data_IF_528274926991
#
_entry.id   IF_528274926991
#
_cell.length_a   1.000
_cell.length_b   1.000
_cell.length_c   1.000
_cell.angle_alpha   90.00
_cell.angle_beta   90.00
_cell.angle_gamma   90.00
#
_symmetry.space_group_name_H-M   'P 1'
#
loop_
_entity.id
_entity.type
_entity.pdbx_description
1 polymer ?
#
# COMPACT_ATOMS: atom_id res chain seq x y z
N UNK A 1 -10.77 -16.01 54.11
CA UNK A 1 -10.95 -16.11 52.37
C UNK A 1 -10.42 -15.30 51.65
N UNK A 2 -9.38 -15.81 51.16
CA UNK A 2 -8.34 -14.49 50.11
C UNK A 2 -9.63 -13.81 49.17
N UNK A 3 -9.49 -12.85 48.52
CA UNK A 3 -9.98 -12.59 46.73
C UNK A 3 -9.23 -11.24 46.55
N UNK A 4 -8.00 -11.66 46.42
CA UNK A 4 -6.96 -10.39 45.65
C UNK A 4 -7.56 -9.81 44.10
N UNK A 5 -8.53 -8.58 44.59
CA UNK A 5 -8.64 -7.81 43.58
C UNK A 5 -7.73 -7.41 42.85
N UNK A 6 -6.78 -8.35 41.21
CA UNK A 6 -6.13 -8.10 40.65
C UNK A 6 -6.73 -6.85 39.28
N UNK A 7 -6.08 -5.87 39.77
CA UNK A 7 -6.76 -4.67 38.77
C UNK A 7 -5.84 -4.83 37.72
N UNK A 8 -6.44 -5.25 36.76
CA UNK A 8 -5.75 -5.56 34.89
C UNK A 8 -5.21 -4.35 34.64
N UNK A 9 -4.13 -4.02 34.50
CA UNK A 9 -3.78 -2.69 33.83
C UNK A 9 -4.18 -2.62 32.40
N UNK A 10 -5.00 -1.81 31.99
CA UNK A 10 -5.53 -2.26 30.60
C UNK A 10 -4.28 -1.26 29.92
N UNK A 11 -3.27 -1.67 29.58
CA UNK A 11 -2.22 -1.19 28.31
C UNK A 11 -3.08 -0.30 27.14
N UNK A 12 -3.12 0.92 26.81
CA UNK A 12 -3.65 1.57 25.58
C UNK A 12 -2.99 0.89 24.27
N UNK A 13 -2.75 -0.65 23.86
CA UNK A 13 -2.95 -1.07 22.23
C UNK A 13 -2.47 0.40 21.58
N UNK A 14 -1.23 0.56 20.63
CA UNK A 14 -1.16 1.51 19.93
C UNK A 14 -2.63 1.05 18.32
N UNK A 15 -3.58 2.02 18.71
CA UNK A 15 -4.49 2.05 17.97
C UNK A 15 -3.35 2.89 16.80
N UNK A 16 -2.69 1.44 15.65
CA UNK A 16 -1.68 1.86 14.53
C UNK A 16 -2.79 2.72 13.50
N UNK A 17 -2.79 3.83 13.13
CA UNK A 17 -3.53 4.56 12.47
C UNK A 17 -3.97 3.69 11.43
N UNK A 18 -5.64 2.91 11.50
CA UNK A 18 -6.24 2.99 10.90
C UNK A 18 -6.33 3.97 9.80
N UNK A 19 -5.66 4.08 8.43
CA UNK A 19 -5.33 5.32 7.40
C UNK A 19 -7.06 4.82 6.75
N UNK A 20 -7.82 5.29 6.92
CA UNK A 20 -9.25 4.94 6.24
C UNK A 20 -9.27 5.17 4.86
N UNK A 21 -8.88 4.21 4.27
CA UNK A 21 -9.07 4.18 3.13
C UNK A 21 -10.27 5.03 2.17
N UNK A 22 -10.37 5.79 1.62
CA UNK A 22 -11.48 6.32 1.11
C UNK A 22 -12.65 5.28 0.25
N UNK A 23 -13.72 5.33 1.16
CA UNK A 23 -14.60 4.06 0.18
C UNK A 23 -15.33 4.21 -0.94
N UNK A 24 -14.91 5.47 -1.54
CA UNK A 24 -15.54 5.62 -2.71
C UNK A 24 -14.53 5.27 -3.51
N UNK A 25 -13.08 5.43 -2.87
CA UNK A 25 -12.13 5.55 -3.69
C UNK A 25 -11.50 4.31 -5.13
N UNK A 26 -11.58 4.63 -6.59
CA UNK A 26 -11.56 3.78 -7.57
C UNK A 26 -10.88 2.68 -7.29
N UNK A 27 -11.08 1.36 -7.59
CA UNK A 27 -10.14 0.12 -7.05
C UNK A 27 -9.17 -0.04 -8.61
N UNK A 28 -7.68 -0.10 -8.52
CA UNK A 28 -6.42 -0.88 -9.19
C UNK A 28 -7.09 -1.76 -9.75
N UNK A 29 -6.84 -1.54 -11.08
CA UNK A 29 -7.43 -2.74 -12.34
C UNK A 29 -6.03 -3.66 -12.49
N UNK A 30 -5.52 -2.61 -12.95
CA UNK A 30 -4.22 -3.06 -13.23
C UNK A 30 -2.72 -2.31 -13.15
N UNK A 31 -1.27 -3.19 -13.25
CA UNK A 31 -0.42 -2.72 -12.27
C UNK A 31 0.18 -2.94 -13.91
N UNK A 32 0.97 -2.23 -14.74
CA UNK A 32 2.02 -2.42 -15.74
C UNK A 32 3.12 -1.87 -15.47
N UNK A 33 4.39 -2.70 -15.64
CA UNK A 33 5.94 -1.96 -15.23
C UNK A 33 6.20 -1.85 -16.41
N UNK A 34 6.79 -0.73 -16.98
CA UNK A 34 7.63 -0.94 -18.42
C UNK A 34 9.36 -0.26 -18.14
N UNK A 35 9.86 -0.99 -18.96
CA UNK A 35 11.35 0.09 -19.11
C UNK A 35 11.94 -0.36 -18.04
N UNK A 36 11.85 -1.37 -17.65
CA UNK A 36 12.83 -2.74 -16.24
C UNK A 36 13.82 -3.64 -16.72
N UNK A 37 14.79 -3.18 -16.95
CA UNK A 37 15.71 -4.20 -17.55
C UNK A 37 16.45 -4.73 -16.65
N UNK A 38 16.69 -4.75 -15.22
CA UNK A 38 17.41 -5.30 -14.63
C UNK A 38 16.55 -6.26 -13.31
N UNK A 39 15.60 -5.43 -12.85
CA UNK A 39 14.94 -6.02 -11.65
C UNK A 39 13.85 -7.26 -12.09
N UNK A 40 13.06 -7.98 -11.22
CA UNK A 40 11.84 -9.00 -11.82
C UNK A 40 10.91 -8.45 -11.33
N UNK A 41 9.85 -8.58 -11.87
CA UNK A 41 8.46 -8.00 -11.04
C UNK A 41 8.05 -7.70 -10.40
N UNK A 42 8.38 -8.94 -9.41
CA UNK A 42 8.15 -9.73 -7.69
C UNK A 42 9.00 -8.85 -7.16
N UNK A 43 10.00 -8.16 -6.98
CA UNK A 43 10.99 -7.26 -6.52
C UNK A 43 10.09 -6.34 -6.27
N UNK A 44 9.64 -5.42 -7.77
CA UNK A 44 8.47 -4.00 -7.30
C UNK A 44 7.25 -4.52 -6.36
N UNK A 45 6.84 -5.58 -7.06
CA UNK A 45 5.04 -5.72 -6.10
C UNK A 45 5.97 -6.38 -4.78
N UNK A 46 6.91 -6.71 -4.42
CA UNK A 46 7.14 -6.52 -3.01
C UNK A 46 7.75 -5.23 -2.01
N UNK A 47 7.65 -4.15 -2.93
CA UNK A 47 8.30 -2.25 -2.17
C UNK A 47 6.75 -1.93 -2.69
N UNK A 48 5.98 -1.75 -3.39
CA UNK A 48 4.55 -2.00 -4.22
C UNK A 48 3.32 -2.60 -2.86
N UNK A 49 3.04 -1.74 -2.19
CA UNK A 49 1.92 -2.34 -1.25
C UNK A 49 0.46 -2.11 -2.28
N UNK A 50 0.36 -1.69 -3.12
CA UNK A 50 -0.57 -1.19 -3.95
C UNK A 50 -0.67 -2.33 -5.04
N UNK A 51 -2.23 -3.07 -4.80
CA UNK A 51 -2.42 -4.25 -6.01
C UNK A 51 -3.18 -4.43 -6.43
N UNK A 52 -3.90 -4.93 -7.35
CA UNK A 52 -5.02 -5.34 -8.30
C UNK A 52 -6.16 -5.38 -7.28
N UNK A 53 -7.19 -4.99 -7.74
CA UNK A 53 -8.29 -5.21 -6.42
C UNK A 53 -8.13 -4.28 -5.18
N UNK A 54 -7.21 -3.50 -4.69
CA UNK A 54 -7.01 -2.91 -3.73
C UNK A 54 -7.77 -1.42 -4.17
N UNK A 55 -8.47 -0.74 -3.78
CA UNK A 55 -8.72 0.45 -3.59
C UNK A 55 -7.05 1.39 -3.65
N UNK A 56 -7.22 2.51 -5.00
CA UNK A 56 -6.07 3.41 -5.48
C UNK A 56 -6.42 4.56 -3.69
N UNK A 57 -5.36 4.97 -3.79
CA UNK A 57 -4.93 5.66 -2.30
C UNK A 57 -3.48 6.17 -3.12
N UNK A 58 -3.59 7.46 -3.30
CA UNK A 58 -2.29 8.14 -3.54
C UNK A 58 -1.58 8.71 -2.68
N UNK A 59 -1.85 8.83 -1.17
CA UNK A 59 -0.82 8.51 -0.16
C UNK A 59 0.22 7.02 -0.18
N UNK A 60 -0.49 6.16 -0.62
CA UNK A 60 0.43 4.57 -0.32
C UNK A 60 1.09 4.82 -1.56
N UNK A 61 0.90 4.79 -2.50
CA UNK A 61 1.24 5.41 -4.35
C UNK A 61 2.77 6.21 -3.87
N UNK A 62 2.61 7.40 -3.10
CA UNK A 62 3.72 8.10 -2.79
C UNK A 62 4.59 7.28 -2.03
N UNK A 63 4.43 6.84 -1.24
CA UNK A 63 5.04 5.88 0.16
C UNK A 63 5.27 4.91 -0.85
N UNK A 64 4.99 4.12 -1.28
CA UNK A 64 6.01 2.91 -2.10
C UNK A 64 6.67 3.59 -3.08
N UNK A 65 6.51 4.54 -3.65
CA UNK A 65 7.85 5.66 -4.63
C UNK A 65 8.93 5.39 -3.63
N UNK A 66 8.87 6.07 -2.65
CA UNK A 66 9.81 6.28 -1.78
C UNK A 66 10.52 5.24 -1.48
N UNK A 67 9.72 4.33 -0.71
CA UNK A 67 10.85 2.91 -0.96
C UNK A 67 11.07 2.52 -1.90
N UNK A 68 11.09 2.50 -2.91
CA UNK A 68 11.32 2.05 -4.19
C UNK A 68 12.68 3.17 -4.04
N UNK A 69 12.66 4.22 -4.11
CA UNK A 69 13.60 5.41 -4.81
C UNK A 69 14.65 4.64 -3.73
N UNK A 70 14.36 4.78 -2.44
CA UNK A 70 15.30 4.44 -1.24
C UNK A 70 16.31 3.62 -1.39
N UNK A 71 15.78 2.47 -1.90
CA UNK A 71 16.47 1.10 -2.43
C UNK A 71 17.79 1.17 -3.20
N UNK A 72 17.43 2.72 -4.08
CA UNK A 72 18.76 2.62 -4.97
C UNK A 72 18.77 1.93 -6.13
N UNK A 73 17.78 0.74 -6.14
CA UNK A 73 17.47 0.03 -7.50
C UNK A 73 17.56 0.29 -8.71
N UNK A 74 16.94 1.48 -8.90
CA UNK A 74 16.43 2.49 -9.93
C UNK A 74 16.92 3.89 -10.39
N UNK A 75 17.43 4.40 -10.88
CA UNK A 75 18.04 5.58 -10.98
C UNK A 75 17.14 6.59 -11.74
N UNK A 76 15.49 5.92 -12.72
CA UNK A 76 14.64 6.96 -12.87
C UNK A 76 13.25 5.72 -12.70
N UNK A 77 12.40 6.58 -11.81
CA UNK A 77 11.11 5.84 -11.39
C UNK A 77 9.74 7.02 -11.39
N UNK A 78 9.03 6.40 -12.21
CA UNK A 78 8.42 7.38 -12.81
C UNK A 78 6.42 6.37 -12.53
N UNK A 79 5.79 7.08 -12.29
CA UNK A 79 4.78 6.30 -11.43
C UNK A 79 3.27 7.05 -12.01
N UNK A 80 2.43 6.90 -13.12
CA UNK A 80 1.56 6.81 -13.65
C UNK A 80 0.34 6.78 -13.22
N UNK A 81 -0.88 7.49 -13.07
CA UNK A 81 -2.17 6.87 -12.69
C UNK A 81 -2.88 7.37 -13.67
N UNK A 82 -4.24 6.77 -14.81
CA UNK A 82 -5.17 6.80 -15.39
C UNK A 82 -6.24 6.02 -15.18
N UNK A 83 -7.10 7.04 -15.37
CA UNK A 83 -8.76 6.51 -15.48
C UNK A 83 -8.55 5.44 -16.64
N UNK A 84 -9.03 4.43 -16.15
CA UNK A 84 -9.54 3.36 -17.27
C UNK A 84 -11.09 3.39 -17.70
N UNK A 85 -11.26 4.04 -19.06
CA UNK A 85 -12.61 4.54 -19.91
C UNK A 85 -13.27 2.52 -19.13
N UNK A 86 -12.88 1.88 -19.25
CA UNK A 86 -13.55 0.35 -19.20
C UNK A 86 -14.39 0.23 -17.99
N UNK A 87 -14.15 1.04 -16.72
CA UNK A 87 -15.32 1.61 -15.53
C UNK A 87 -15.25 0.25 -14.83
N UNK A 88 -14.62 -0.64 -14.99
CA UNK A 88 -15.07 -2.21 -14.07
C UNK A 88 -15.74 -2.81 -14.84
N UNK A 89 -15.30 -3.87 -15.62
CA UNK A 89 -15.92 -5.07 -15.95
C UNK A 89 -15.24 -6.39 -15.77
N UNK A 90 -15.57 -6.96 -14.64
CA UNK A 90 -14.98 -8.38 -14.08
C UNK A 90 -14.60 -9.07 -15.34
#
# INVERSE_FOLDING_TARGET
MAALAAAWLALPAPVAAQEEADPNAPIVERIDISNNQFLQKETFLFYISTKVGNRYDERRLKEDFRRLWDTGFVEDLFIDSRDSPTGGRP
#
